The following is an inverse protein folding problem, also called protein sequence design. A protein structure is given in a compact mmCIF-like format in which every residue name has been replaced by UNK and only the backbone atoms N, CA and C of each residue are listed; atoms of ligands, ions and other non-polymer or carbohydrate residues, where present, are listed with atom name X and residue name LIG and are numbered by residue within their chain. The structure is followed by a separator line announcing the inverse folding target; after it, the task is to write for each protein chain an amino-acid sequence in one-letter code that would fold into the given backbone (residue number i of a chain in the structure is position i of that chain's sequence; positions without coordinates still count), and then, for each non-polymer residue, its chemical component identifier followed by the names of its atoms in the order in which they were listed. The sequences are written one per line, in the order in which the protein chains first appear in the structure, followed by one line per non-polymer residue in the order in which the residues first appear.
data_IF_573000521463
#
_entry.id   IF_573000521463
#
_cell.length_a   1.000
_cell.length_b   1.000
_cell.length_c   1.000
_cell.angle_alpha   90.00
_cell.angle_beta   90.00
_cell.angle_gamma   90.00
#
_symmetry.space_group_name_H-M   'P 1'
#
loop_
_entity.id
_entity.type
_entity.pdbx_description
1 polymer ?
#
# COMPACT_ATOMS: atom_id res chain seq x y z
N UNK A 1 25.31 16.51 -14.88
CA UNK A 1 26.42 16.41 -14.18
C UNK A 1 27.38 15.58 -13.86
N UNK A 2 28.46 14.97 -14.22
CA UNK A 2 28.91 13.59 -13.91
C UNK A 2 30.01 14.02 -12.08
N UNK A 3 28.77 12.97 -11.12
CA UNK A 3 29.33 12.79 -10.17
C UNK A 3 30.60 12.09 -9.69
N UNK A 4 32.00 12.38 -10.38
CA UNK A 4 32.92 11.39 -10.78
C UNK A 4 34.40 12.28 -10.31
N UNK A 5 34.04 13.46 -9.28
CA UNK A 5 34.91 14.14 -8.28
C UNK A 5 34.33 14.41 -6.94
N UNK A 6 35.38 13.73 -6.35
CA UNK A 6 35.47 13.26 -4.97
C UNK A 6 34.95 14.52 -3.86
N UNK A 7 35.51 15.76 -4.29
CA UNK A 7 34.94 16.99 -3.85
C UNK A 7 33.22 17.09 -4.28
N UNK A 8 32.45 16.71 -5.13
CA UNK A 8 30.91 17.01 -5.58
C UNK A 8 30.54 15.93 -4.61
N UNK A 9 31.09 14.90 -4.23
CA UNK A 9 30.36 13.53 -3.96
C UNK A 9 30.40 13.62 -2.51
N UNK A 10 31.56 14.39 -1.49
CA UNK A 10 31.57 14.63 -0.50
C UNK A 10 30.87 15.43 0.12
N UNK A 11 30.57 16.71 -0.87
CA UNK A 11 29.15 17.47 -0.43
C UNK A 11 27.95 17.27 -0.58
N UNK A 12 27.79 16.16 -1.69
CA UNK A 12 26.54 15.39 -1.72
C UNK A 12 26.50 15.08 -0.53
N UNK A 13 26.96 13.60 -0.20
CA UNK A 13 26.63 13.10 1.16
C UNK A 13 26.93 14.10 2.33
N UNK A 14 27.50 15.00 2.72
CA UNK A 14 26.90 15.67 3.72
C UNK A 14 25.91 16.67 3.65
N UNK A 15 25.57 16.90 2.50
CA UNK A 15 23.62 17.27 2.34
C UNK A 15 23.16 16.61 2.69
N UNK A 16 23.06 15.09 2.44
CA UNK A 16 22.30 14.52 2.53
C UNK A 16 22.27 13.63 3.92
N UNK A 17 23.35 13.60 4.84
CA UNK A 17 23.16 13.21 6.33
C UNK A 17 22.72 14.46 6.83
N UNK A 18 22.33 15.86 6.76
CA UNK A 18 21.79 16.88 7.31
C UNK A 18 20.48 16.60 6.88
N UNK A 19 19.77 16.50 5.98
CA UNK A 19 18.50 16.22 5.10
C UNK A 19 18.55 14.61 6.47
N UNK A 20 18.81 14.08 6.73
CA UNK A 20 18.39 12.78 7.65
C UNK A 20 18.12 13.20 8.80
N UNK A 21 19.23 14.20 9.48
CA UNK A 21 18.86 14.38 10.75
C UNK A 21 17.99 15.66 10.58
N UNK A 22 17.11 16.10 9.47
CA UNK A 22 16.11 16.97 10.03
C UNK A 22 14.85 15.59 9.50
N UNK A 23 14.88 15.43 8.95
CA UNK A 23 13.54 14.25 8.03
C UNK A 23 14.33 13.02 8.39
N UNK A 24 13.97 12.11 9.29
CA UNK A 24 14.64 11.19 9.97
C UNK A 24 13.24 10.04 9.20
N UNK A 25 12.40 10.26 8.89
CA UNK A 25 11.60 9.80 7.86
C UNK A 25 11.62 9.49 6.32
N UNK A 26 12.95 10.07 5.99
CA UNK A 26 13.58 9.40 4.95
C UNK A 26 14.48 7.90 5.09
N UNK A 27 14.73 7.74 6.05
CA UNK A 27 15.28 6.88 6.72
C UNK A 27 14.19 5.46 6.84
N UNK A 28 14.90 4.02 6.46
CA UNK A 28 13.69 3.08 6.74
C UNK A 28 13.41 2.75 7.82
N UNK A 29 11.84 2.85 8.08
CA UNK A 29 10.73 2.62 8.91
C UNK A 29 10.66 1.45 9.42
N UNK A 30 10.63 1.66 10.86
CA UNK A 30 10.77 -0.08 11.72
C UNK A 30 9.63 0.02 12.36
N UNK A 31 9.21 1.29 12.91
CA UNK A 31 7.66 1.64 14.30
C UNK A 31 6.41 2.33 13.76
N UNK A 32 5.84 1.74 14.49
CA UNK A 32 4.28 2.52 14.23
C UNK A 32 4.21 4.42 14.11
N UNK A 33 5.07 4.39 15.57
CA UNK A 33 5.57 6.37 15.52
C UNK A 33 6.20 6.71 14.35
N UNK A 34 7.56 6.34 14.22
CA UNK A 34 7.99 6.52 12.81
C UNK A 34 7.07 6.61 11.71
N UNK A 35 6.04 5.38 11.70
CA UNK A 35 5.54 5.32 10.33
C UNK A 35 4.24 6.86 10.39
N UNK A 36 3.69 7.41 11.42
CA UNK A 36 2.87 8.41 11.46
C UNK A 36 3.19 9.49 11.13
N UNK A 37 5.10 9.78 12.28
CA UNK A 37 5.31 10.32 11.69
C UNK A 37 5.65 11.53 10.83
N UNK A 38 5.95 9.86 9.51
CA UNK A 38 5.89 10.63 8.38
C UNK A 38 5.24 10.47 7.32
N UNK A 39 3.96 9.95 7.37
CA UNK A 39 1.98 10.50 7.06
C UNK A 39 2.02 11.86 7.44
N UNK A 40 2.92 12.47 8.58
CA UNK A 40 2.51 13.79 9.15
C UNK A 40 3.58 14.82 8.10
N UNK A 41 4.27 13.91 7.72
CA UNK A 41 5.36 14.96 7.22
C UNK A 41 4.90 15.31 5.93
N UNK A 42 4.40 13.75 5.10
CA UNK A 42 3.38 14.09 3.79
C UNK A 42 1.98 14.89 3.65
N UNK A 43 1.43 15.32 4.82
CA UNK A 43 0.47 15.88 4.98
C UNK A 43 1.17 17.69 4.79
N UNK A 44 1.78 17.60 6.13
CA UNK A 44 2.30 19.24 5.71
C UNK A 44 3.34 19.23 4.38
N UNK A 45 4.19 18.63 3.90
CA UNK A 45 4.33 18.90 2.93
C UNK A 45 3.44 19.17 1.50
N UNK A 46 2.68 18.33 1.61
CA UNK A 46 1.46 18.54 0.46
C UNK A 46 0.90 19.80 0.54
N UNK A 47 0.62 20.61 1.68
CA UNK A 47 0.00 21.54 2.17
C UNK A 47 0.93 22.59 1.87
N UNK A 48 2.23 22.84 1.91
CA UNK A 48 3.25 23.60 1.70
C UNK A 48 3.31 23.52 0.18
N UNK A 49 3.15 22.82 -0.70
CA UNK A 49 3.16 23.05 -1.80
C UNK A 49 1.95 23.38 -2.72
N UNK A 50 0.77 23.13 -2.34
CA UNK A 50 -0.15 23.48 -2.91
C UNK A 50 -0.76 23.31 -4.20
N UNK A 51 -1.22 23.85 -5.11
CA UNK A 51 -1.58 23.04 -6.61
C UNK A 51 -0.36 23.33 -7.46
N UNK A 52 0.52 23.20 -7.07
CA UNK A 52 1.87 23.64 -8.23
C UNK A 52 2.60 22.02 -8.73
N UNK A 53 2.07 21.37 -9.60
CA UNK A 53 2.62 19.96 -10.21
C UNK A 53 4.18 20.06 -10.33
N UNK A 54 4.92 21.37 -10.47
CA UNK A 54 6.35 21.45 -10.91
C UNK A 54 7.46 21.70 -9.22
N UNK A 55 7.14 21.65 -8.32
CA UNK A 55 7.54 22.16 -6.78
C UNK A 55 8.51 21.18 -6.98
N UNK A 56 9.56 21.05 -6.72
CA UNK A 56 10.21 20.24 -6.31
C UNK A 56 10.60 19.40 -5.18
N UNK A 57 9.59 19.80 -4.10
CA UNK A 57 9.17 19.18 -3.21
C UNK A 57 8.49 18.70 -3.07
N UNK A 58 7.79 17.90 -4.44
CA UNK A 58 7.23 16.39 -4.84
C UNK A 58 8.01 15.64 -4.77
N UNK A 59 9.25 15.79 -4.85
CA UNK A 59 10.15 14.72 -5.17
C UNK A 59 10.48 14.17 -3.56
N UNK A 60 10.16 15.11 -2.40
CA UNK A 60 10.50 14.72 -1.14
C UNK A 60 9.36 13.69 -0.66
N UNK A 61 8.31 14.44 -0.88
CA UNK A 61 7.42 13.69 -0.75
C UNK A 61 7.05 12.17 -1.17
N UNK A 62 7.28 11.45 -2.58
CA UNK A 62 7.90 10.48 -3.08
C UNK A 62 8.88 9.79 -2.67
N UNK A 63 9.66 10.44 -1.76
CA UNK A 63 10.68 9.58 -0.95
C UNK A 63 10.61 9.13 0.39
N UNK A 64 9.63 9.95 0.99
CA UNK A 64 9.09 9.46 2.02
C UNK A 64 8.37 8.55 2.06
N UNK A 65 7.14 8.59 1.06
CA UNK A 65 5.91 7.64 0.55
C UNK A 65 6.78 6.17 0.28
N UNK A 66 7.63 6.40 -0.26
CA UNK A 66 8.54 5.39 -0.81
C UNK A 66 9.22 4.77 0.70
N UNK A 67 9.03 5.17 1.71
CA UNK A 67 9.72 4.82 3.18
C UNK A 67 8.18 3.94 3.74
N UNK A 68 7.60 4.41 4.12
CA UNK A 68 5.98 4.67 4.51
C UNK A 68 5.57 3.08 3.51
N UNK A 69 5.70 3.05 2.39
CA UNK A 69 4.63 1.86 1.59
C UNK A 69 5.99 0.39 1.82
N UNK A 70 7.01 0.80 2.11
CA UNK A 70 8.35 -0.04 2.07
C UNK A 70 8.23 -0.60 3.36
N UNK A 71 7.66 0.07 5.02
CA UNK A 71 7.20 -0.21 6.24
C UNK A 71 5.63 -1.20 5.87
N UNK A 72 4.75 -0.33 5.47
CA UNK A 72 3.57 -0.76 4.91
C UNK A 72 3.35 -2.72 4.88
N UNK A 73 4.50 -3.07 3.18
CA UNK A 73 4.62 -3.89 3.06
C UNK A 73 4.80 -4.83 4.11
N UNK A 74 6.22 -4.18 4.95
CA UNK A 74 6.56 -5.66 5.95
C UNK A 74 5.40 -5.99 6.97
N UNK A 75 4.28 -4.58 7.07
CA UNK A 75 3.66 -4.87 8.70
C UNK A 75 2.46 -5.36 8.53
N UNK A 76 2.00 -5.41 6.87
CA UNK A 76 0.50 -5.59 6.66
C UNK A 76 0.61 -6.68 5.08
N UNK A 77 0.21 -8.08 5.48
CA UNK A 77 0.52 -9.14 5.03
C UNK A 77 -0.32 -8.81 3.63
N UNK A 78 -1.46 -7.99 3.64
CA UNK A 78 -2.33 -7.74 2.84
C UNK A 78 -1.62 -6.90 1.92
N UNK A 79 -0.73 -5.99 2.31
CA UNK A 79 -0.36 -5.65 1.03
C UNK A 79 0.75 -5.83 0.27
N UNK A 80 1.38 -6.74 0.85
CA UNK A 80 2.46 -7.49 0.27
C UNK A 80 1.91 -8.97 -0.61
N UNK A 81 0.77 -8.70 -0.72
CA UNK A 81 0.45 -10.19 -1.39
C UNK A 81 -0.44 -9.81 -2.88
N UNK A 82 -0.85 -8.74 -2.91
CA UNK A 82 -1.28 -8.23 -3.98
C UNK A 82 -1.19 -8.33 -5.66
N UNK A 83 0.21 -8.70 -5.56
CA UNK A 83 0.72 -9.58 -6.96
C UNK A 83 0.35 -11.03 -7.03
N UNK A 84 -0.53 -11.24 -5.87
CA UNK A 84 -1.21 -13.49 -6.36
C UNK A 84 -2.66 -13.61 -5.61
N UNK A 85 -3.27 -14.02 -6.64
CA UNK A 85 -4.37 -14.70 -5.72
C UNK A 85 -4.46 -14.55 -4.49
N UNK A 86 -3.56 -14.55 -3.73
CA UNK A 86 -3.07 -14.66 -2.08
C UNK A 86 -3.92 -13.51 -1.30
N UNK A 87 -3.24 -12.36 -2.30
CA UNK A 87 -4.03 -11.06 -1.39
C UNK A 87 -5.53 -11.01 -1.33
N UNK A 88 -6.22 -11.26 -2.32
CA UNK A 88 -7.84 -11.87 -2.93
C UNK A 88 -7.90 -12.10 -1.86
N UNK A 89 -7.51 -13.59 -1.59
CA UNK A 89 -7.94 -14.29 -0.31
C UNK A 89 -7.73 -13.97 1.23
N UNK A 90 -6.22 -12.85 1.20
CA UNK A 90 -6.36 -12.33 2.97
C UNK A 90 -7.34 -11.37 3.32
N UNK A 91 -7.85 -10.53 1.77
CA UNK A 91 -8.40 -9.54 2.00
C UNK A 91 -10.15 -10.32 2.51
N UNK A 92 -10.25 -11.41 2.04
CA UNK A 92 -11.96 -12.02 1.99
C UNK A 92 -11.72 -12.49 3.95
N UNK A 93 -10.21 -13.14 4.18
CA UNK A 93 -10.62 -13.74 4.99
C UNK A 93 -10.35 -12.45 6.26
N UNK A 94 -9.65 -11.69 6.38
CA UNK A 94 -10.03 -10.56 7.12
C UNK A 94 -11.13 -9.49 6.88
N UNK A 95 -12.09 -9.44 5.90
CA UNK A 95 -13.73 -9.28 6.25
C UNK A 95 -14.49 -9.96 6.83
N UNK A 96 -14.33 -11.31 6.57
CA UNK A 96 -15.21 -12.59 7.51
C UNK A 96 -14.26 -12.20 8.76
N UNK A 97 -13.42 -12.12 9.05
CA UNK A 97 -12.97 -12.07 10.75
C UNK A 97 -13.22 -10.76 11.40
N UNK A 98 -13.50 -9.56 10.83
CA UNK A 98 -14.07 -8.67 10.93
C UNK A 98 -15.36 -8.02 11.47
N UNK A 99 -16.18 -9.07 10.05
CA UNK A 99 -17.47 -9.00 10.53
C UNK A 99 -18.30 -9.98 10.96
N UNK A 100 -17.31 -10.78 11.27
CA UNK A 100 -17.64 -12.20 12.30
C UNK A 100 -18.40 -13.36 11.35
N UNK A 101 -18.45 -13.21 10.45
CA UNK A 101 -18.95 -14.07 9.14
C UNK A 101 -18.20 -15.61 8.98
N UNK A 102 -18.93 -16.29 9.03
CA UNK A 102 -18.41 -18.06 8.44
C UNK A 102 -18.79 -17.94 6.91
N UNK A 103 -17.67 -19.03 6.33
CA UNK A 103 -18.33 -19.03 4.63
C UNK A 103 -19.38 -19.10 4.23
N UNK A 104 -20.28 -19.76 4.98
CA UNK A 104 -21.62 -19.92 4.30
C UNK A 104 -22.25 -18.58 4.76
N UNK A 105 -21.71 -17.57 4.39
CA UNK A 105 -22.68 -15.98 4.82
C UNK A 105 -21.98 -15.26 4.08
N UNK A 106 -21.07 -15.62 2.62
CA UNK A 106 -20.49 -14.91 1.45
C UNK A 106 -21.32 -15.01 0.60
N UNK A 107 -23.02 -14.83 0.00
CA UNK A 107 -23.76 -15.50 -0.61
C UNK A 107 -23.47 -14.55 -2.08
N UNK A 108 -22.26 -13.76 -1.74
CA UNK A 108 -22.27 -12.80 -2.91
C UNK A 108 -20.73 -13.55 -4.51
N UNK A 109 -20.31 -14.75 -3.51
CA UNK A 109 -19.39 -15.47 -3.68
C UNK A 109 -19.88 -16.99 -4.52
N UNK A 110 -21.08 -17.43 -3.65
CA UNK A 110 -21.81 -18.44 -3.91
C UNK A 110 -22.26 -19.36 -2.59
N UNK A 111 -22.63 -20.97 -3.33
CA UNK A 111 -22.32 -21.42 -1.92
C UNK A 111 -21.08 -21.88 -1.18
N UNK A 112 -21.20 -22.68 -0.21
CA UNK A 112 -20.19 -22.69 1.56
C UNK A 112 -19.12 -23.28 0.71
N UNK A 113 -19.14 -24.40 -0.76
CA UNK A 113 -18.11 -25.33 -1.00
C UNK A 113 -16.97 -23.96 -2.52
N UNK A 114 -17.81 -23.45 -2.81
CA UNK A 114 -17.11 -22.41 -3.93
C UNK A 114 -16.94 -21.40 -3.17
N UNK A 115 -17.14 -20.95 -2.24
CA UNK A 115 -16.39 -19.97 -0.97
C UNK A 115 -14.82 -20.26 -0.88
N UNK A 116 -15.16 -22.40 -0.13
CA UNK A 116 -14.04 -22.76 -0.01
C UNK A 116 -12.78 -22.91 -0.75
N UNK A 117 -13.22 -22.88 -1.99
CA UNK A 117 -12.69 -23.15 -3.07
C UNK A 117 -11.69 -21.75 -3.59
N UNK A 118 -12.39 -20.51 -3.23
CA UNK A 118 -12.23 -19.25 -3.58
C UNK A 118 -10.82 -19.09 -2.78
N UNK A 119 -11.16 -19.46 -1.28
CA UNK A 119 -10.60 -19.23 -0.18
C UNK A 119 -8.52 -20.36 0.46
N UNK A 120 -9.14 -21.06 -1.04
CA UNK A 120 -7.98 -22.05 -0.85
C UNK A 120 -7.22 -21.91 -2.05
N UNK A 121 -7.67 -20.79 -2.89
CA UNK A 121 -7.08 -20.73 -4.28
C UNK A 121 -7.02 -21.48 -5.40
N UNK A 122 -8.32 -22.14 -5.20
CA UNK A 122 -8.38 -23.50 -6.53
C UNK A 122 -8.91 -22.70 -7.03
N UNK A 123 -9.73 -21.69 -7.15
CA UNK A 123 -11.15 -20.57 -7.78
C UNK A 123 -10.41 -19.30 -7.83
N UNK A 124 -10.36 -18.67 -8.66
CA UNK A 124 -10.67 -17.26 -8.59
C UNK A 124 -12.26 -16.58 -8.94
N UNK A 125 -12.31 -15.08 -8.53
CA UNK A 125 -13.31 -14.94 -8.32
C UNK A 125 -13.51 -14.07 -9.87
N UNK A 126 -15.09 -13.92 -9.98
CA UNK A 126 -15.42 -13.34 -11.38
C UNK A 126 -15.81 -11.95 -11.29
N UNK A 127 -15.93 -11.14 -12.62
CA UNK A 127 -16.56 -9.70 -11.83
C UNK A 127 -18.02 -9.90 -11.49
N UNK A 128 -18.77 -10.30 -11.88
CA UNK A 128 -19.86 -10.35 -10.88
C UNK A 128 -20.22 -10.73 -9.35
N UNK A 129 -19.07 -11.38 -8.65
CA UNK A 129 -18.70 -11.52 -7.37
C UNK A 129 -17.86 -10.49 -7.10
N UNK A 130 -17.10 -9.96 -7.54
CA UNK A 130 -15.98 -9.01 -7.36
C UNK A 130 -17.34 -7.66 -6.96
N UNK A 131 -18.11 -7.14 -7.76
CA UNK A 131 -18.99 -5.92 -7.65
C UNK A 131 -19.74 -6.37 -6.46
N UNK A 132 -20.49 -7.83 -6.71
CA UNK A 132 -21.24 -7.49 -5.13
C UNK A 132 -20.38 -7.77 -4.12
N UNK A 133 -19.29 -8.23 -3.67
CA UNK A 133 -18.05 -7.80 -2.86
C UNK A 133 -18.31 -6.94 -2.94
N UNK A 134 -17.79 -5.79 -3.43
CA UNK A 134 -17.31 -4.47 -3.57
C UNK A 134 -18.59 -3.76 -2.70
N UNK A 135 -19.55 -3.62 -2.96
CA UNK A 135 -20.80 -2.99 -2.48
C UNK A 135 -21.16 -3.89 -1.24
N UNK A 136 -20.96 -5.13 -1.17
CA UNK A 136 -21.71 -5.34 0.64
C UNK A 136 -20.50 -4.45 1.51
N UNK A 137 -19.21 -4.68 1.41
CA UNK A 137 -18.52 -3.82 2.03
C UNK A 137 -18.44 -2.53 1.59
N UNK A 138 -18.58 -1.62 0.78
CA UNK A 138 -18.49 -0.42 0.96
C UNK A 138 -16.99 -0.03 0.32
N UNK A 139 -16.46 -1.46 -0.26
CA UNK A 139 -14.99 -1.16 -1.08
C UNK A 139 -14.93 -1.13 -2.33
N UNK A 140 -13.72 -0.54 -2.70
CA UNK A 140 -13.70 0.06 -4.60
C UNK A 140 -13.47 -1.78 -5.15
N UNK A 141 -14.26 -1.90 -6.23
CA UNK A 141 -13.71 -3.23 -7.30
C UNK A 141 -13.06 -3.88 -7.07
N UNK A 142 -11.99 -3.15 -7.63
CA UNK A 142 -9.90 -3.24 -7.99
C UNK A 142 -9.68 -3.75 -6.66
N UNK A 143 -9.89 -3.80 -5.79
CA UNK A 143 -9.58 -4.57 -4.48
C UNK A 143 -9.64 -5.90 -4.23
N UNK A 144 -10.56 -6.42 -4.59
CA UNK A 144 -10.95 -8.01 -5.16
C UNK A 144 -10.61 -8.42 -6.93
N UNK A 145 -10.00 -7.88 -7.36
CA UNK A 145 -9.18 -8.32 -8.95
C UNK A 145 -7.62 -8.44 -8.43
N UNK A 146 -6.80 -9.28 -9.19
CA UNK A 146 -5.59 -9.30 -9.49
C UNK A 146 -4.90 -8.10 -10.52
N UNK A 147 -3.52 -8.04 -9.94
CA UNK A 147 -3.06 -6.56 -10.57
C UNK A 147 -2.73 -7.05 -12.21
N UNK A 148 -3.25 -6.33 -12.82
CA UNK A 148 -3.30 -6.30 -14.51
C UNK A 148 -4.08 -6.54 -15.55
N UNK A 149 -5.41 -6.92 -14.79
CA UNK A 149 -6.73 -7.06 -15.47
C UNK A 149 -7.44 -5.95 -15.22
N UNK A 150 -6.97 -4.62 -16.07
CA UNK A 150 -7.27 -3.41 -16.51
C UNK A 150 -8.00 -3.71 -17.83
N UNK A 151 -9.83 -3.46 -17.61
CA UNK A 151 -10.82 -3.04 -18.74
C UNK A 151 -10.82 -1.63 -19.48
#
# INVERSE_FOLDING_TARGET
MSLNNPEQLSELTRRFTHLLEVAPCLAPIYDESAYQAALDTIEALLQSVGDNPEDPRHLLVEMIRHQTEAYEYRTHPILSLWDQHEGIIALLKTLMRQHHLKQSELPEIGSQGVVSEVLSGKRSLNLVQVQKLAERFGLEPGLFMPAGETH
#
